data_IF_020339799992
#
_entry.id   IF_020339799992
#
_cell.length_a   1.000
_cell.length_b   1.000
_cell.length_c   1.000
_cell.angle_alpha   90.00
_cell.angle_beta   90.00
_cell.angle_gamma   90.00
#
_symmetry.space_group_name_H-M   'P 1'
#
loop_
_entity.id
_entity.type
_entity.pdbx_description
1 polymer ?
#
# COMPACT_ATOMS: atom_id res chain seq x y z
N UNK A 1 -40.73 -24.65 -81.51
CA UNK A 1 -41.75 -25.05 -80.64
C UNK A 1 -41.60 -24.76 -78.98
N UNK A 2 -42.52 -23.92 -78.33
CA UNK A 2 -42.58 -23.27 -77.28
C UNK A 2 -41.95 -23.43 -76.18
N UNK A 3 -41.69 -23.20 -75.49
CA UNK A 3 -41.74 -23.30 -73.39
C UNK A 3 -41.63 -21.68 -73.46
N UNK A 4 -42.28 -20.84 -72.88
CA UNK A 4 -42.37 -19.99 -71.90
C UNK A 4 -41.43 -19.89 -70.80
N UNK A 5 -40.43 -18.73 -70.57
CA UNK A 5 -40.04 -17.96 -69.49
C UNK A 5 -40.81 -17.59 -68.73
N UNK A 6 -41.52 -18.27 -67.41
CA UNK A 6 -41.84 -17.65 -66.24
C UNK A 6 -41.15 -16.79 -65.27
N UNK A 7 -40.95 -15.56 -65.42
CA UNK A 7 -40.10 -14.59 -64.45
C UNK A 7 -40.62 -14.33 -62.99
N UNK A 8 -40.41 -15.30 -62.27
CA UNK A 8 -40.86 -15.27 -61.06
C UNK A 8 -39.94 -14.11 -59.73
N UNK A 9 -40.36 -12.35 -60.06
CA UNK A 9 -39.62 -12.18 -59.15
C UNK A 9 -39.83 -11.87 -58.06
N UNK A 10 -38.60 -12.33 -57.08
CA UNK A 10 -38.97 -12.82 -55.37
C UNK A 10 -38.24 -10.91 -54.82
N UNK A 11 -39.42 -10.54 -54.66
CA UNK A 11 -39.34 -9.76 -53.50
C UNK A 11 -38.19 -9.66 -52.62
N UNK A 12 -37.60 -9.00 -52.26
CA UNK A 12 -36.20 -9.41 -51.66
C UNK A 12 -36.68 -8.05 -50.03
N UNK A 13 -37.20 -8.60 -49.39
CA UNK A 13 -37.60 -7.46 -48.16
C UNK A 13 -36.12 -7.57 -47.53
N UNK A 14 -35.72 -6.25 -47.92
CA UNK A 14 -34.51 -5.78 -46.67
C UNK A 14 -34.91 -5.26 -45.32
N UNK A 15 -34.62 -6.39 -44.36
CA UNK A 15 -34.94 -5.93 -43.01
C UNK A 15 -33.62 -5.55 -42.54
N UNK A 16 -34.20 -3.99 -42.24
CA UNK A 16 -33.21 -2.99 -41.51
C UNK A 16 -33.42 -3.72 -40.23
N UNK A 17 -32.34 -4.44 -39.38
CA UNK A 17 -31.74 -4.44 -38.32
C UNK A 17 -31.31 -3.57 -37.52
N UNK A 18 -32.23 -2.81 -36.94
CA UNK A 18 -31.47 -1.61 -35.71
C UNK A 18 -30.89 -2.30 -34.88
N UNK A 19 -29.42 -2.47 -34.88
CA UNK A 19 -28.36 -2.32 -33.93
C UNK A 19 -28.49 -1.67 -32.57
N UNK A 20 -29.21 -1.94 -31.51
CA UNK A 20 -28.82 -0.46 -30.66
C UNK A 20 -27.92 -1.24 -30.08
N UNK A 21 -26.90 0.22 -29.97
CA UNK A 21 -25.36 0.27 -29.58
C UNK A 21 -26.01 0.39 -28.01
N UNK A 22 -25.66 -0.66 -27.23
CA UNK A 22 -25.97 -0.13 -25.43
C UNK A 22 -24.75 -0.19 -25.51
N UNK A 23 -24.70 1.70 -24.94
CA UNK A 23 -22.96 2.08 -23.84
C UNK A 23 -23.86 2.21 -22.55
N UNK A 24 -23.18 0.82 -22.09
CA UNK A 24 -23.06 0.53 -20.82
C UNK A 24 -22.21 1.73 -19.42
N UNK A 25 -22.25 2.35 -19.59
CA UNK A 25 -21.88 3.15 -18.48
C UNK A 25 -20.40 2.23 -17.93
N UNK A 26 -18.91 2.68 -18.27
CA UNK A 26 -18.10 1.89 -17.62
C UNK A 26 -18.01 2.64 -16.25
N UNK A 27 -18.60 2.06 -15.15
CA UNK A 27 -18.05 2.25 -14.10
C UNK A 27 -16.64 2.48 -13.46
N UNK A 28 -15.93 3.61 -13.85
CA UNK A 28 -14.65 3.75 -13.35
C UNK A 28 -14.45 3.47 -11.82
N UNK A 29 -13.76 2.43 -11.65
CA UNK A 29 -13.60 1.97 -10.08
C UNK A 29 -12.38 3.17 -9.93
N UNK A 30 -12.66 4.40 -9.70
CA UNK A 30 -11.83 5.53 -8.50
C UNK A 30 -11.87 5.32 -7.19
N UNK A 31 -11.57 4.46 -6.48
CA UNK A 31 -11.46 3.90 -5.10
C UNK A 31 -9.98 3.46 -4.86
N UNK A 32 -9.21 4.36 -4.79
CA UNK A 32 -8.18 4.60 -4.11
C UNK A 32 -8.56 5.64 -3.23
N UNK A 33 -9.36 5.85 -2.39
CA UNK A 33 -10.30 6.35 -0.71
C UNK A 33 -8.30 6.59 -0.13
N UNK A 34 -7.72 7.48 0.04
CA UNK A 34 -6.61 8.20 0.04
C UNK A 34 -6.60 7.50 1.68
N UNK A 35 -6.19 6.31 2.10
CA UNK A 35 -6.08 6.14 3.56
C UNK A 35 -5.41 7.24 4.43
N UNK A 36 -5.71 7.99 5.06
CA UNK A 36 -5.45 8.90 5.93
C UNK A 36 -4.24 8.94 6.96
N UNK A 37 -3.38 8.41 6.94
CA UNK A 37 -2.27 8.00 7.46
C UNK A 37 -1.95 9.42 8.74
N UNK A 38 -2.02 9.05 9.75
CA UNK A 38 -1.56 10.17 10.87
C UNK A 38 0.13 10.67 10.25
N UNK A 39 0.98 9.79 10.04
CA UNK A 39 2.25 9.94 9.76
C UNK A 39 2.52 10.73 8.89
N UNK A 40 1.82 11.08 7.90
CA UNK A 40 2.19 11.47 6.60
C UNK A 40 1.51 10.50 5.27
N UNK A 41 2.12 10.53 4.60
CA UNK A 41 1.43 10.30 3.32
C UNK A 41 2.61 9.34 2.60
N UNK A 42 1.96 8.82 1.38
CA UNK A 42 2.71 7.71 0.82
C UNK A 42 4.14 8.28 -0.22
N UNK A 43 5.48 8.88 -0.24
CA UNK A 43 6.19 9.44 -1.04
C UNK A 43 5.57 9.85 -2.42
N UNK A 44 6.35 10.30 -3.43
CA UNK A 44 6.72 10.65 -4.54
C UNK A 44 7.83 10.22 -5.03
N UNK A 45 8.07 9.22 -6.34
CA UNK A 45 9.15 8.66 -6.78
C UNK A 45 10.10 9.34 -7.56
N UNK A 46 9.44 10.19 -8.33
CA UNK A 46 9.62 11.29 -8.70
C UNK A 46 10.50 12.53 -7.60
N UNK A 47 10.42 12.56 -6.87
CA UNK A 47 10.96 13.66 -5.72
C UNK A 47 11.94 12.70 -5.41
N UNK A 48 12.96 14.26 -4.40
CA UNK A 48 13.96 13.43 -4.48
C UNK A 48 13.96 13.40 -2.62
N UNK A 49 14.26 12.49 -2.72
CA UNK A 49 14.35 11.72 -0.64
C UNK A 49 15.82 11.46 -0.25
N UNK A 50 15.76 12.11 1.00
CA UNK A 50 17.12 11.54 1.90
C UNK A 50 16.98 9.89 2.53
N UNK A 51 17.66 9.20 2.19
CA UNK A 51 18.09 7.72 2.75
C UNK A 51 18.51 7.61 3.59
N UNK A 52 17.63 6.98 4.60
CA UNK A 52 17.87 6.39 6.37
C UNK A 52 17.58 4.77 6.24
N UNK A 53 19.14 4.11 6.00
CA UNK A 53 19.21 2.51 6.58
C UNK A 53 18.78 2.36 8.13
N UNK A 54 17.56 1.26 7.77
CA UNK A 54 17.10 0.85 9.05
C UNK A 54 17.32 -0.40 9.51
N UNK A 55 18.18 -0.86 10.73
CA UNK A 55 18.35 -2.34 10.71
C UNK A 55 17.32 -3.08 11.96
N UNK A 56 16.95 -4.00 11.38
CA UNK A 56 16.01 -4.90 12.51
C UNK A 56 16.51 -5.93 12.66
N UNK A 57 16.80 -5.76 14.06
CA UNK A 57 17.01 -7.07 15.01
C UNK A 57 16.67 -7.41 16.35
N UNK A 58 16.73 -8.98 16.86
CA UNK A 58 15.73 -9.30 17.91
C UNK A 58 16.52 -8.11 19.56
N UNK A 59 15.40 -7.11 20.35
CA UNK A 59 14.23 -6.68 20.10
C UNK A 59 14.42 -5.40 19.52
N UNK A 60 15.22 -4.75 18.49
CA UNK A 60 15.34 -3.45 18.23
C UNK A 60 15.72 -2.87 17.16
N UNK A 61 15.52 -1.75 16.86
CA UNK A 61 15.82 -0.81 15.46
C UNK A 61 16.88 0.09 15.56
N UNK A 62 18.13 -0.21 14.44
CA UNK A 62 18.95 1.26 14.33
C UNK A 62 19.12 1.61 13.31
N UNK A 63 19.14 3.06 13.28
CA UNK A 63 18.64 3.64 14.83
C UNK A 63 17.41 3.95 15.28
N UNK A 64 17.11 4.14 16.63
CA UNK A 64 15.80 3.87 17.50
C UNK A 64 15.18 5.18 17.06
N UNK A 65 16.03 6.45 16.99
CA UNK A 65 15.57 7.82 17.06
C UNK A 65 15.94 8.39 15.20
N UNK A 66 14.84 9.11 14.86
CA UNK A 66 15.35 9.57 13.62
C UNK A 66 14.69 11.26 13.59
N UNK A 67 15.53 12.16 13.64
CA UNK A 67 14.96 13.69 13.09
C UNK A 67 14.49 13.92 11.77
N UNK A 68 13.26 14.29 11.16
CA UNK A 68 12.97 14.96 9.93
C UNK A 68 12.03 16.10 10.23
N UNK A 69 12.23 17.12 8.71
CA UNK A 69 11.82 17.97 8.72
C UNK A 69 10.10 17.86 8.18
N UNK A 70 9.54 18.66 8.64
CA UNK A 70 7.62 18.78 8.39
C UNK A 70 8.12 19.16 6.12
N UNK A 71 7.53 18.25 5.81
CA UNK A 71 7.32 18.01 4.00
C UNK A 71 8.34 17.55 3.77
N UNK A 72 9.51 17.03 4.50
CA UNK A 72 10.69 15.92 4.13
C UNK A 72 9.98 14.73 3.59
N UNK A 73 10.90 14.40 2.47
CA UNK A 73 11.20 12.82 2.15
C UNK A 73 11.85 11.73 2.51
N UNK A 74 11.21 10.74 3.05
CA UNK A 74 12.21 9.63 3.08
C UNK A 74 12.29 8.68 2.59
N UNK A 75 13.23 8.04 1.80
CA UNK A 75 13.61 6.34 1.65
C UNK A 75 13.74 6.03 2.87
N UNK A 76 13.01 4.88 3.29
CA UNK A 76 13.69 4.04 4.37
C UNK A 76 14.25 2.73 3.94
N UNK A 77 15.18 2.44 4.03
CA UNK A 77 15.64 0.93 3.40
C UNK A 77 15.96 0.30 4.80
N UNK A 78 15.08 -0.73 4.86
CA UNK A 78 14.71 -1.96 5.92
C UNK A 78 15.66 -2.94 5.52
N UNK A 79 16.50 -3.35 6.54
CA UNK A 79 17.37 -5.00 6.59
C UNK A 79 17.16 -5.24 7.92
N UNK A 80 16.16 -6.79 8.03
CA UNK A 80 16.17 -7.55 8.72
C UNK A 80 17.37 -8.14 9.22
N UNK A 81 18.26 -7.89 10.07
CA UNK A 81 19.81 -9.01 9.94
C UNK A 81 19.94 -9.95 11.11
N UNK A 82 18.56 -9.88 11.80
CA UNK A 82 18.32 -10.82 12.79
C UNK A 82 18.21 -12.07 12.37
N UNK A 83 17.69 -13.17 13.07
CA UNK A 83 16.72 -14.31 13.04
C UNK A 83 15.75 -14.58 13.05
N UNK A 84 14.74 -13.83 13.21
CA UNK A 84 13.15 -13.80 13.60
C UNK A 84 12.62 -12.81 12.42
N UNK A 85 11.21 -12.63 11.90
CA UNK A 85 11.12 -12.59 11.07
C UNK A 85 10.60 -11.01 11.84
N UNK A 86 10.45 -9.77 11.55
CA UNK A 86 10.23 -8.33 11.97
C UNK A 86 9.27 -7.98 11.41
N UNK A 87 8.36 -6.66 11.43
CA UNK A 87 7.52 -5.88 11.02
C UNK A 87 8.60 -3.99 11.59
N UNK A 88 7.85 -3.66 9.98
CA UNK A 88 8.47 -1.95 10.64
C UNK A 88 7.06 -1.60 10.22
N UNK A 89 6.24 -0.96 11.22
CA UNK A 89 4.83 0.05 10.99
C UNK A 89 5.28 0.80 11.46
N UNK A 90 5.05 2.27 10.75
CA UNK A 90 5.32 3.90 11.12
C UNK A 90 3.48 4.31 11.27
N UNK A 91 3.17 4.53 12.27
CA UNK A 91 2.27 5.32 12.84
C UNK A 91 2.18 6.66 13.99
N UNK A 92 1.05 6.67 14.95
CA UNK A 92 1.38 7.16 16.20
C UNK A 92 0.96 5.97 16.89
N UNK A 93 1.60 6.53 18.38
CA UNK A 93 1.96 5.08 19.48
C UNK A 93 0.66 4.94 19.77
N UNK A 94 -0.89 5.54 19.65
CA UNK A 94 -1.90 5.20 19.84
C UNK A 94 -2.71 3.89 19.38
N UNK A 95 -1.96 4.42 17.49
CA UNK A 95 -2.62 3.46 16.24
C UNK A 95 -1.67 2.22 16.34
N UNK A 96 -0.34 2.18 17.03
CA UNK A 96 0.53 1.19 16.74
C UNK A 96 -0.16 0.06 18.25
N UNK A 97 -0.50 0.58 19.12
CA UNK A 97 -1.16 0.20 20.60
C UNK A 97 -2.23 -0.82 20.09
N UNK A 98 -3.12 0.12 19.43
CA UNK A 98 -4.22 -0.41 18.91
C UNK A 98 -4.13 -1.75 17.76
N UNK A 99 -3.35 -1.38 17.01
CA UNK A 99 -3.61 -2.63 16.21
C UNK A 99 -2.59 -3.90 16.57
N UNK A 100 -1.97 -3.51 17.93
CA UNK A 100 -1.17 -4.98 18.32
C UNK A 100 -2.06 -5.98 18.93
N UNK A 101 -3.21 -4.95 19.20
CA UNK A 101 -3.83 -5.58 20.40
C UNK A 101 -4.64 -6.94 19.25
N UNK A 102 -4.81 -6.10 18.07
CA UNK A 102 -5.32 -6.95 16.91
C UNK A 102 -4.56 -8.06 16.03
N UNK A 103 -2.91 -7.56 16.50
CA UNK A 103 -2.63 -8.53 16.28
C UNK A 103 -1.98 -10.18 17.15
N UNK A 104 -2.12 -9.50 18.24
CA UNK A 104 -2.55 -10.65 19.06
C UNK A 104 -3.77 -11.64 18.87
N UNK A 105 -4.68 -11.20 18.50
CA UNK A 105 -5.99 -12.11 18.02
C UNK A 105 -5.62 -12.54 16.46
N UNK A 106 -5.11 -12.13 15.67
CA UNK A 106 -4.74 -12.41 14.30
C UNK A 106 -3.55 -12.69 14.19
N UNK A 107 -2.38 -13.47 14.60
CA UNK A 107 -1.02 -13.31 14.30
C UNK A 107 -0.02 -13.41 12.96
N UNK A 108 -1.24 -13.85 12.28
CA UNK A 108 -0.73 -14.20 10.70
C UNK A 108 -1.35 -13.34 10.02
N UNK A 109 -2.26 -12.12 9.80
CA UNK A 109 -2.74 -11.35 8.98
C UNK A 109 -1.56 -10.38 8.46
N UNK A 110 -2.00 -10.01 7.47
CA UNK A 110 -0.75 -9.85 6.52
C UNK A 110 -1.56 -8.33 6.21
N UNK A 111 -0.21 -7.23 5.80
CA UNK A 111 -1.01 -5.99 5.93
C UNK A 111 0.20 -6.01 4.16
N UNK A 112 -0.99 -4.99 3.55
CA UNK A 112 -0.02 -4.28 2.01
C UNK A 112 -0.41 -2.82 1.99
N UNK A 113 0.18 -2.12 3.31
CA UNK A 113 -0.02 -0.51 3.50
C UNK A 113 0.89 -0.13 3.44
N UNK A 114 1.47 1.27 2.42
CA UNK A 114 2.33 1.90 2.42
C UNK A 114 3.32 2.69 3.40
N UNK A 115 2.54 2.35 4.78
CA UNK A 115 2.83 3.03 5.87
C UNK A 115 3.96 1.35 6.94
N UNK A 116 4.06 0.35 6.02
CA UNK A 116 4.48 -0.89 6.74
C UNK A 116 4.86 -2.05 6.35
N UNK A 117 5.64 -2.77 6.26
CA UNK A 117 5.95 -4.13 6.11
C UNK A 117 6.02 -4.69 6.76
N UNK A 118 6.47 -6.62 6.43
CA UNK A 118 7.03 -7.66 7.40
C UNK A 118 8.39 -8.44 6.60
N UNK A 119 9.16 -8.49 7.13
CA UNK A 119 10.20 -8.81 6.13
C UNK A 119 10.78 -10.06 7.55
N UNK A 120 10.79 -10.87 6.63
CA UNK A 120 11.42 -12.21 6.80
C UNK A 120 12.98 -12.03 7.31
N UNK A 121 13.78 -13.08 7.81
CA UNK A 121 14.93 -12.78 8.38
C UNK A 121 16.20 -12.96 6.96
N UNK A 122 17.22 -11.75 6.92
CA UNK A 122 18.09 -11.56 5.88
C UNK A 122 17.76 -10.41 4.67
N UNK A 123 16.22 -10.09 4.90
CA UNK A 123 15.57 -9.77 3.57
C UNK A 123 15.48 -8.22 4.08
N UNK A 124 15.64 -7.20 2.89
CA UNK A 124 15.56 -5.79 3.16
C UNK A 124 13.82 -5.32 2.13
N UNK A 125 13.89 -4.43 2.34
CA UNK A 125 12.52 -3.79 1.40
C UNK A 125 13.10 -1.96 1.69
N UNK A 126 11.92 -1.54 1.17
CA UNK A 126 12.03 0.47 0.98
C UNK A 126 10.38 0.58 1.35
N UNK A 127 10.39 1.51 2.27
CA UNK A 127 9.64 2.38 2.05
C UNK A 127 9.82 4.15 2.00
N UNK A 128 8.99 4.62 1.07
CA UNK A 128 9.08 6.01 0.59
C UNK A 128 7.63 6.57 0.64
N UNK A 129 8.40 7.41 2.14
CA UNK A 129 6.90 8.23 2.96
C UNK A 129 7.75 9.83 3.15
N UNK A 130 6.50 10.45 2.96
CA UNK A 130 6.73 11.91 2.84
C UNK A 130 5.84 12.29 4.69
N UNK A 131 7.08 13.24 5.75
CA UNK A 131 6.07 13.42 6.72
C UNK A 131 5.62 14.73 6.31
N UNK A 132 4.43 14.96 6.44
CA UNK A 132 3.28 16.30 6.39
C UNK A 132 2.54 16.80 7.09
N UNK A 133 2.96 16.42 8.43
CA UNK A 133 2.45 16.79 9.71
C UNK A 133 3.74 16.90 10.88
N UNK A 134 3.69 17.93 11.93
CA UNK A 134 4.82 17.79 13.13
C UNK A 134 4.22 16.90 14.16
N UNK A 135 5.15 16.82 14.63
CA UNK A 135 5.04 15.47 16.09
C UNK A 135 6.00 14.50 15.78
N UNK A 136 5.81 13.48 17.06
CA UNK A 136 6.20 12.19 17.13
C UNK A 136 5.44 11.05 16.66
N UNK A 137 5.78 10.57 15.67
CA UNK A 137 5.56 9.13 15.46
C UNK A 137 6.45 7.99 15.77
N UNK A 138 5.69 6.95 15.78
CA UNK A 138 6.27 4.96 16.10
C UNK A 138 6.47 4.42 15.05
N UNK A 139 7.76 3.88 14.59
CA UNK A 139 7.40 2.69 14.21
C UNK A 139 7.80 1.27 15.29
N UNK A 140 6.94 0.40 14.67
CA UNK A 140 7.08 -0.86 15.83
C UNK A 140 7.52 -2.05 15.20
N UNK A 141 7.55 -3.15 15.49
CA UNK A 141 7.23 -4.32 15.40
C UNK A 141 6.22 -4.67 16.08
N UNK A 142 4.73 -5.26 15.36
CA UNK A 142 3.65 -5.80 15.68
C UNK A 142 3.42 -7.32 16.40
N UNK A 143 4.73 -8.14 16.03
CA UNK A 143 4.24 -9.75 15.81
C UNK A 143 4.58 -9.75 17.65
N UNK A 144 3.38 -10.59 18.17
CA UNK A 144 3.43 -10.95 19.71
C UNK A 144 4.82 -10.55 20.32
N UNK A 145 4.71 -10.09 21.09
CA UNK A 145 5.60 -9.71 22.23
C UNK A 145 6.93 -8.83 21.71
N UNK A 146 7.56 -8.76 20.42
CA UNK A 146 8.47 -7.85 19.86
C UNK A 146 7.99 -6.34 20.50
N UNK A 147 6.94 -5.71 20.21
CA UNK A 147 6.95 -4.23 20.76
C UNK A 147 7.30 -4.18 21.82
N UNK A 148 6.58 -5.46 23.19
CA UNK A 148 6.57 -5.22 24.46
C UNK A 148 8.12 -5.95 25.28
N UNK A 149 8.61 -6.34 23.98
CA UNK A 149 10.31 -6.66 24.56
C UNK A 149 11.00 -5.23 23.98
N UNK A 150 10.67 -4.62 23.30
CA UNK A 150 11.38 -2.68 23.21
C UNK A 150 11.37 -2.54 21.72
N UNK A 151 10.86 -3.42 20.54
CA UNK A 151 10.78 -2.98 19.62
C UNK A 151 10.14 -2.12 18.67
N UNK A 152 10.58 -0.93 19.36
CA UNK A 152 10.14 0.39 19.16
C UNK A 152 11.37 1.29 18.40
N UNK A 153 11.10 2.26 17.75
CA UNK A 153 11.79 3.55 17.52
C UNK A 153 11.11 4.96 17.08
N UNK A 154 11.35 5.66 16.94
CA UNK A 154 10.93 7.09 16.69
C UNK A 154 11.25 7.96 15.78
N UNK A 155 9.90 8.54 14.97
CA UNK A 155 10.36 9.92 14.46
C UNK A 155 10.04 11.03 14.68
N UNK A 156 10.83 11.85 15.31
CA UNK A 156 10.58 13.36 15.31
C UNK A 156 10.62 14.18 14.28
N UNK A 157 9.21 14.67 14.23
CA UNK A 157 9.18 15.76 12.38
C UNK A 157 8.85 17.46 13.61
N UNK A 158 9.99 17.94 12.80
CA UNK A 158 9.87 19.88 13.37
C UNK A 158 9.80 20.58 11.90
#
# INVERSE_FOLDING_TARGET
>A
MNHQLEMTMKMIKLGLALVALSTAPAFAHDKHGHASFSAGEPGDPNKPARTIEILLNEMDYTPARIEVKRGEQIRFVLRNVGKEDHEFLLATTKENLAHAVEMKKHPHMEHDDPNGVRLATQKTAEILWKFSKPGTFEYSCLIPDHRDNGMVGHVTVK
#
